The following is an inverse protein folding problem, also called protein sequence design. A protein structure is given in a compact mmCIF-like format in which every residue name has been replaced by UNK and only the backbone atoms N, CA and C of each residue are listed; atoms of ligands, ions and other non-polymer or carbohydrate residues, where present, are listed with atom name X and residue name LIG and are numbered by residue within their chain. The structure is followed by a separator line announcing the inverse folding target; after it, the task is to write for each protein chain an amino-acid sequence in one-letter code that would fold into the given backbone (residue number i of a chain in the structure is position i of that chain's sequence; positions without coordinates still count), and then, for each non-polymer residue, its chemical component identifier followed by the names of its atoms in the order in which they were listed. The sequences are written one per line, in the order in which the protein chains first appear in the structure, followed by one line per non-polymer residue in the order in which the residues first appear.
data_IF_798504800584
#
_entry.id   IF_798504800584
#
_cell.length_a   1.000
_cell.length_b   1.000
_cell.length_c   1.000
_cell.angle_alpha   90.00
_cell.angle_beta   90.00
_cell.angle_gamma   90.00
#
_symmetry.space_group_name_H-M   'P 1'
#
loop_
_entity.id
_entity.type
_entity.pdbx_description
1 polymer ?
#
# COMPACT_ATOMS: atom_id res chain seq x y z
N UNK A 1 -5.87 14.59 -36.53
CA UNK A 1 -7.33 14.60 -36.87
C UNK A 1 -7.12 15.22 -38.13
N UNK A 2 -6.18 15.33 -38.97
CA UNK A 2 -5.83 16.06 -40.48
C UNK A 2 -5.61 14.91 -41.40
N UNK A 3 -5.62 14.14 -41.77
CA UNK A 3 -5.80 12.95 -42.87
C UNK A 3 -6.99 12.33 -42.96
N UNK A 4 -7.94 12.29 -42.39
CA UNK A 4 -9.05 11.68 -42.90
C UNK A 4 -10.37 12.68 -43.86
N UNK A 5 -9.96 14.39 -43.41
CA UNK A 5 -10.36 14.98 -44.22
C UNK A 5 -10.02 15.32 -45.86
N UNK A 6 -8.76 15.11 -45.41
CA UNK A 6 -8.07 14.84 -47.25
C UNK A 6 -8.43 14.07 -47.85
N UNK A 7 -8.72 13.28 -48.09
CA UNK A 7 -8.87 11.87 -48.58
C UNK A 7 -11.12 11.84 -48.77
N UNK A 8 -11.31 12.54 -47.76
CA UNK A 8 -13.03 12.10 -48.11
C UNK A 8 -13.47 13.59 -49.05
N UNK A 9 -12.41 14.40 -48.93
CA UNK A 9 -12.45 15.98 -50.16
C UNK A 9 -12.11 15.21 -51.05
N UNK A 10 -11.04 14.44 -51.09
CA UNK A 10 -11.05 14.26 -52.73
C UNK A 10 -12.09 13.36 -53.58
N UNK A 11 -12.58 12.38 -52.74
CA UNK A 11 -14.08 11.78 -53.60
C UNK A 11 -14.80 12.93 -53.84
N UNK A 12 -14.78 14.00 -53.03
CA UNK A 12 -16.28 14.35 -53.08
C UNK A 12 -16.22 15.59 -54.59
N UNK A 13 -15.01 15.66 -54.34
CA UNK A 13 -14.31 16.71 -55.77
C UNK A 13 -14.11 15.97 -57.01
N UNK A 14 -13.90 13.91 -56.82
CA UNK A 14 -14.10 13.03 -58.08
C UNK A 14 -15.59 13.62 -58.84
N UNK A 15 -16.58 13.81 -57.41
CA UNK A 15 -17.95 12.91 -57.71
C UNK A 15 -18.34 14.57 -58.86
N UNK A 16 -17.74 16.03 -57.99
CA UNK A 16 -18.17 17.43 -58.76
C UNK A 16 -17.51 17.17 -60.08
N UNK A 17 -16.43 16.74 -60.48
CA UNK A 17 -15.58 16.83 -61.38
C UNK A 17 -16.36 16.23 -62.75
N UNK A 18 -16.70 14.94 -62.41
CA UNK A 18 -17.03 13.87 -63.84
C UNK A 18 -19.19 14.25 -63.49
N UNK A 19 -19.72 15.07 -62.59
CA UNK A 19 -21.34 15.00 -62.81
C UNK A 19 -22.28 14.08 -63.03
N UNK A 20 -21.60 12.88 -62.02
CA UNK A 20 -22.47 11.66 -61.75
C UNK A 20 -23.92 11.94 -61.30
N UNK A 21 -23.95 12.85 -60.85
CA UNK A 21 -25.43 13.33 -59.73
C UNK A 21 -26.16 14.15 -60.32
N UNK A 22 -26.07 14.53 -61.46
CA UNK A 22 -26.36 16.23 -62.00
C UNK A 22 -28.66 16.12 -61.08
N UNK A 23 -29.63 15.39 -61.25
CA UNK A 23 -30.42 14.87 -61.13
C UNK A 23 -31.43 14.90 -59.90
N UNK A 24 -30.07 14.58 -59.35
CA UNK A 24 -30.17 14.16 -57.15
C UNK A 24 -29.54 14.69 -56.36
N UNK A 25 -30.28 16.19 -56.11
CA UNK A 25 -29.51 17.33 -55.40
C UNK A 25 -29.95 17.17 -53.81
N UNK A 26 -30.59 15.35 -53.68
CA UNK A 26 -30.49 15.27 -52.22
C UNK A 26 -29.29 14.07 -51.56
N UNK A 27 -28.63 13.66 -52.88
CA UNK A 27 -28.05 12.70 -52.36
C UNK A 27 -26.45 13.06 -51.85
N UNK A 28 -25.77 14.43 -52.17
CA UNK A 28 -24.47 14.55 -51.16
C UNK A 28 -24.95 15.30 -50.16
N UNK A 29 -26.26 15.59 -49.84
CA UNK A 29 -26.41 16.22 -48.58
C UNK A 29 -26.85 15.04 -47.48
N UNK A 30 -27.21 13.98 -47.70
CA UNK A 30 -28.43 12.71 -47.29
C UNK A 30 -26.73 11.96 -47.05
N UNK A 31 -25.71 11.88 -47.76
CA UNK A 31 -24.41 11.08 -47.54
C UNK A 31 -23.71 11.95 -46.49
N UNK A 32 -23.46 13.52 -46.04
CA UNK A 32 -23.55 13.96 -45.01
C UNK A 32 -24.08 13.82 -43.69
N UNK A 33 -25.38 14.00 -44.08
CA UNK A 33 -26.11 13.65 -42.59
C UNK A 33 -25.60 11.82 -42.12
N UNK A 34 -25.64 10.87 -42.69
CA UNK A 34 -25.60 9.62 -42.57
C UNK A 34 -23.98 9.36 -41.81
N UNK A 35 -23.20 9.89 -42.43
CA UNK A 35 -21.66 10.71 -42.01
C UNK A 35 -21.62 10.98 -40.90
N UNK A 36 -22.48 12.34 -40.46
CA UNK A 36 -22.56 12.54 -38.71
C UNK A 36 -23.38 11.93 -37.99
N UNK A 37 -24.52 10.93 -38.68
CA UNK A 37 -25.04 10.05 -38.04
C UNK A 37 -24.17 8.75 -38.03
N UNK A 38 -22.85 8.75 -38.39
CA UNK A 38 -22.65 7.47 -37.87
C UNK A 38 -21.04 7.88 -37.21
N UNK A 39 -20.45 9.66 -36.81
CA UNK A 39 -19.94 9.60 -35.86
C UNK A 39 -20.46 9.95 -34.75
N UNK A 40 -21.83 9.67 -34.61
CA UNK A 40 -22.76 10.72 -33.11
C UNK A 40 -22.80 9.05 -32.77
N UNK A 41 -23.03 7.78 -33.74
CA UNK A 41 -23.22 6.80 -32.75
C UNK A 41 -21.62 5.72 -32.28
N UNK A 42 -20.77 6.45 -33.25
CA UNK A 42 -19.26 5.80 -33.01
C UNK A 42 -18.85 6.97 -32.07
N UNK A 43 -19.12 8.23 -31.51
CA UNK A 43 -18.98 8.73 -30.40
C UNK A 43 -19.80 8.15 -29.31
N UNK A 44 -20.77 7.71 -28.81
CA UNK A 44 -21.50 7.21 -28.08
C UNK A 44 -20.76 6.09 -27.18
N UNK A 45 -20.56 5.09 -28.74
CA UNK A 45 -20.12 3.54 -27.95
C UNK A 45 -18.67 3.69 -27.90
N UNK A 46 -17.83 4.71 -28.98
CA UNK A 46 -16.55 4.98 -28.04
C UNK A 46 -16.12 5.53 -26.81
N UNK A 47 -16.61 6.46 -26.42
CA UNK A 47 -16.41 6.62 -25.30
C UNK A 47 -16.78 5.75 -24.08
N UNK A 48 -18.26 5.11 -23.78
CA UNK A 48 -18.34 4.32 -23.61
C UNK A 48 -17.59 3.21 -23.35
N UNK A 49 -16.97 2.56 -24.51
CA UNK A 49 -16.28 1.79 -24.53
C UNK A 49 -14.81 2.18 -23.67
N UNK A 50 -14.47 3.23 -24.22
CA UNK A 50 -12.96 3.62 -23.58
C UNK A 50 -13.22 4.00 -21.87
N UNK A 51 -14.00 4.51 -21.32
CA UNK A 51 -14.19 4.28 -20.18
C UNK A 51 -14.18 2.99 -19.51
N UNK A 52 -14.55 2.22 -20.13
CA UNK A 52 -15.19 0.60 -19.69
C UNK A 52 -13.63 0.39 -19.63
N UNK A 53 -12.78 0.41 -20.78
CA UNK A 53 -11.43 -0.38 -21.15
C UNK A 53 -10.78 -0.21 -19.83
N UNK A 54 -10.75 1.94 -19.23
CA UNK A 54 -9.96 2.16 -18.56
C UNK A 54 -10.87 1.76 -17.12
N UNK A 55 -12.00 1.20 -16.81
CA UNK A 55 -12.17 0.64 -15.95
C UNK A 55 -11.58 -0.74 -15.48
N UNK A 56 -11.84 -1.53 -16.61
CA UNK A 56 -11.06 -3.31 -16.40
C UNK A 56 -9.31 -2.68 -16.27
N UNK A 57 -8.97 -2.08 -16.98
CA UNK A 57 -7.14 -1.26 -16.47
C UNK A 57 -6.97 -0.91 -15.44
N UNK A 58 -7.64 -0.93 -14.73
CA UNK A 58 -7.90 0.30 -13.11
C UNK A 58 -7.85 -1.36 -12.13
N UNK A 59 -9.14 -2.24 -12.42
CA UNK A 59 -9.18 -3.48 -11.87
C UNK A 59 -7.78 -4.01 -11.95
N UNK A 60 -7.30 -4.24 -13.65
CA UNK A 60 -6.27 -5.17 -13.44
C UNK A 60 -4.94 -4.81 -12.19
N UNK A 61 -4.60 -3.53 -12.26
CA UNK A 61 -3.94 -3.32 -11.34
C UNK A 61 -4.05 -3.00 -10.52
N UNK A 62 -5.15 -2.56 -9.54
CA UNK A 62 -5.75 -2.80 -8.09
C UNK A 62 -5.51 -4.50 -7.98
N UNK A 63 -5.84 -5.32 -8.44
CA UNK A 63 -5.68 -6.69 -8.37
C UNK A 63 -4.20 -7.09 -8.29
N UNK A 64 -3.18 -6.18 -9.25
CA UNK A 64 -1.79 -6.65 -8.95
C UNK A 64 -1.37 -5.69 -7.88
N UNK A 65 -1.48 -4.98 -7.39
CA UNK A 65 -1.17 -3.68 -6.39
C UNK A 65 -1.14 -5.06 -4.63
N UNK A 66 -2.39 -5.99 -4.76
CA UNK A 66 -2.77 -6.67 -3.46
C UNK A 66 -1.09 -7.32 -3.39
N UNK A 67 -0.72 -8.25 -4.79
CA UNK A 67 0.37 -8.87 -4.68
C UNK A 67 1.81 -8.70 -4.14
N UNK A 68 1.73 -7.36 -4.43
CA UNK A 68 3.14 -6.25 -4.22
C UNK A 68 3.18 -6.05 -2.54
N UNK A 69 1.93 -6.42 -2.08
CA UNK A 69 2.36 -6.32 -0.47
C UNK A 69 3.10 -8.12 0.41
N UNK A 70 2.46 -8.80 -0.49
CA UNK A 70 3.23 -10.12 -0.60
C UNK A 70 4.73 -10.14 -0.38
N UNK A 71 5.00 -9.76 -1.96
CA UNK A 71 6.55 -9.45 -2.71
C UNK A 71 7.35 -8.35 -1.54
N UNK A 72 6.43 -7.52 -0.83
CA UNK A 72 7.30 -6.72 -0.27
C UNK A 72 8.60 -7.55 0.94
N UNK A 73 8.00 -7.94 1.33
CA UNK A 73 9.15 -9.43 2.27
C UNK A 73 10.21 -9.90 1.25
N UNK A 74 9.86 -10.26 0.19
CA UNK A 74 11.03 -10.78 -0.75
C UNK A 74 12.56 -10.03 -0.81
N UNK A 75 13.10 -8.88 -0.40
CA UNK A 75 13.80 -8.32 -0.22
C UNK A 75 14.62 -8.70 0.40
N UNK A 76 13.81 -8.79 1.87
CA UNK A 76 14.35 -8.96 3.07
C UNK A 76 15.10 -10.20 3.46
N UNK A 77 14.73 -11.16 2.12
CA UNK A 77 15.48 -12.01 2.33
C UNK A 77 16.81 -12.36 1.97
N UNK A 78 17.16 -11.72 0.98
CA UNK A 78 18.59 -11.32 0.38
C UNK A 78 19.55 -10.62 1.26
N UNK A 79 19.06 -9.57 2.23
CA UNK A 79 19.59 -8.90 2.78
C UNK A 79 20.02 -9.18 4.36
N UNK A 80 20.90 -9.20 4.39
CA UNK A 80 22.10 -9.41 5.79
C UNK A 80 20.93 -8.66 7.17
N UNK A 81 21.19 -9.08 7.95
CA UNK A 81 20.40 -9.03 9.46
C UNK A 81 20.80 -7.43 9.88
N UNK A 82 22.07 -6.72 9.56
CA UNK A 82 22.69 -5.31 9.73
C UNK A 82 21.85 -4.22 8.94
N UNK A 83 21.36 -4.87 7.76
CA UNK A 83 20.96 -3.98 6.50
C UNK A 83 19.53 -4.06 6.48
N UNK A 84 18.58 -4.58 7.07
CA UNK A 84 17.48 -5.08 7.37
C UNK A 84 16.26 -3.81 7.60
N UNK A 85 17.01 -2.98 8.08
CA UNK A 85 15.71 -1.50 9.08
C UNK A 85 16.12 -0.98 7.74
N UNK A 86 16.84 -0.60 6.78
CA UNK A 86 17.01 -0.03 6.05
C UNK A 86 15.55 0.00 4.93
N UNK A 87 15.26 -1.27 4.80
CA UNK A 87 14.17 -1.23 3.53
C UNK A 87 12.74 -1.18 4.46
N UNK A 88 12.96 -1.08 5.73
CA UNK A 88 11.76 -0.86 6.82
C UNK A 88 11.48 0.97 6.74
N UNK A 89 12.66 1.47 6.44
CA UNK A 89 13.23 3.10 6.90
C UNK A 89 12.58 3.96 5.86
N UNK A 90 12.73 2.93 4.20
CA UNK A 90 12.79 4.32 3.10
C UNK A 90 11.01 3.64 2.88
N UNK A 91 10.02 4.52 3.35
CA UNK A 91 8.73 4.58 2.70
C UNK A 91 8.80 4.45 1.18
N UNK A 92 8.04 3.41 0.79
CA UNK A 92 8.09 3.17 -0.78
C UNK A 92 7.26 3.86 -1.35
N UNK A 93 6.03 3.46 -0.84
CA UNK A 93 5.03 4.06 -0.76
C UNK A 93 5.11 5.66 -0.96
N UNK A 94 5.29 6.07 -0.38
CA UNK A 94 5.40 7.85 0.07
C UNK A 94 6.46 8.09 -1.26
N UNK A 95 7.25 7.45 -0.93
CA UNK A 95 8.62 7.77 -2.37
C UNK A 95 7.37 7.69 -3.56
N UNK A 96 6.69 6.68 -3.99
CA UNK A 96 6.32 6.98 -5.23
C UNK A 96 5.26 7.54 -5.22
N UNK A 97 4.31 8.30 -4.30
CA UNK A 97 3.62 9.45 -4.51
C UNK A 97 4.11 10.80 -4.58
N UNK A 98 5.15 10.97 -3.86
CA UNK A 98 5.78 12.10 -4.49
C UNK A 98 6.30 12.12 -5.42
N UNK A 99 6.92 11.17 -6.01
CA UNK A 99 7.03 10.99 -7.85
C UNK A 99 6.22 11.05 -8.57
N UNK A 100 5.22 10.51 -8.16
CA UNK A 100 4.06 10.70 -8.92
C UNK A 100 3.52 12.32 -8.82
N UNK A 101 3.77 12.76 -7.71
CA UNK A 101 3.23 13.99 -7.58
C UNK A 101 3.85 14.99 -8.22
N UNK A 102 5.21 14.81 -8.76
CA UNK A 102 6.59 15.84 -9.14
C UNK A 102 6.36 15.26 -10.73
N UNK A 103 6.30 14.53 -10.94
CA UNK A 103 5.55 13.64 -12.42
C UNK A 103 4.46 14.22 -13.56
N UNK A 104 3.22 14.49 -12.24
CA UNK A 104 1.82 15.07 -12.49
C UNK A 104 1.90 16.56 -12.54
N UNK A 105 2.63 17.18 -11.72
CA UNK A 105 3.24 18.75 -12.13
C UNK A 105 3.37 19.07 -13.15
N UNK A 106 4.68 18.28 -13.29
CA UNK A 106 5.88 18.42 -14.69
C UNK A 106 4.89 18.72 -15.87
N UNK A 107 4.16 17.47 -16.16
CA UNK A 107 3.58 17.12 -17.25
C UNK A 107 2.39 17.58 -17.87
N UNK A 108 1.63 17.25 -16.44
CA UNK A 108 -0.36 18.16 -16.54
C UNK A 108 -0.71 17.72 -17.33
N UNK A 109 -0.93 16.60 -18.15
CA UNK A 109 -1.53 15.41 -19.25
C UNK A 109 -1.35 14.08 -18.20
N UNK A 110 -2.99 13.49 -18.31
CA UNK A 110 -2.90 12.35 -17.84
C UNK A 110 -2.20 10.86 -18.33
N UNK A 111 -1.94 11.56 -19.72
CA UNK A 111 -1.83 10.59 -20.91
C UNK A 111 0.11 10.06 -20.55
N UNK A 112 0.40 11.48 -20.66
CA UNK A 112 2.40 11.38 -20.41
C UNK A 112 2.73 10.97 -19.11
N UNK A 113 1.77 11.10 -18.10
CA UNK A 113 1.96 10.08 -16.97
C UNK A 113 1.55 8.79 -16.62
N UNK A 114 0.28 8.45 -17.77
CA UNK A 114 0.65 7.26 -17.50
C UNK A 114 1.49 6.13 -18.87
N UNK A 115 2.30 7.24 -19.46
CA UNK A 115 3.42 6.77 -20.60
C UNK A 115 4.70 6.65 -19.31
N UNK A 116 4.91 7.55 -18.55
CA UNK A 116 6.11 7.47 -17.19
C UNK A 116 5.98 6.57 -16.92
N UNK A 117 4.68 5.82 -16.19
CA UNK A 117 4.45 4.49 -15.57
C UNK A 117 4.67 3.42 -16.42
N UNK A 118 4.50 3.71 -17.89
CA UNK A 118 5.38 2.24 -18.28
C UNK A 118 6.75 2.40 -18.85
N UNK A 119 7.62 3.24 -18.47
CA UNK A 119 8.72 3.22 -17.61
C UNK A 119 9.11 2.57 -17.10
N UNK A 120 8.45 1.88 -16.04
CA UNK A 120 8.97 0.97 -15.09
C UNK A 120 8.74 -0.92 -15.78
N UNK A 121 8.34 -0.84 -16.97
CA UNK A 121 8.32 -2.14 -17.55
C UNK A 121 9.76 -2.67 -17.78
N UNK A 122 10.84 -2.32 -18.03
CA UNK A 122 12.63 -2.29 -17.54
C UNK A 122 12.62 -3.62 -16.39
N UNK A 123 12.27 -2.77 -15.01
CA UNK A 123 12.17 -3.56 -13.81
C UNK A 123 11.46 -4.93 -13.91
N UNK A 124 10.90 -5.12 -14.83
CA UNK A 124 10.04 -6.88 -15.29
C UNK A 124 11.43 -7.55 -15.47
N UNK A 125 12.39 -7.20 -16.46
CA UNK A 125 13.73 -7.91 -16.60
C UNK A 125 14.43 -8.08 -15.63
N UNK A 126 14.82 -7.83 -13.92
CA UNK A 126 15.05 -7.62 -12.65
C UNK A 126 14.31 -9.58 -12.04
N UNK A 127 13.43 -10.09 -13.34
CA UNK A 127 12.72 -11.29 -12.70
C UNK A 127 13.75 -11.89 -13.43
N UNK A 128 14.35 -12.03 -14.40
CA UNK A 128 15.40 -13.04 -14.65
C UNK A 128 16.83 -12.99 -14.20
N UNK A 129 17.30 -11.98 -13.00
CA UNK A 129 18.49 -11.49 -12.61
C UNK A 129 18.46 -12.32 -11.26
N UNK A 130 17.20 -11.73 -10.38
CA UNK A 130 17.29 -12.44 -9.27
C UNK A 130 16.81 -13.67 -9.33
N UNK A 131 17.44 -14.36 -8.06
CA UNK A 131 17.12 -15.98 -7.87
C UNK A 131 16.17 -15.95 -6.90
N UNK A 132 15.66 -17.09 -7.28
CA UNK A 132 14.28 -17.64 -5.90
C UNK A 132 15.04 -17.74 -4.83
N UNK A 133 13.79 -17.58 -4.02
CA UNK A 133 13.92 -17.81 -2.05
C UNK A 133 14.91 -18.76 -2.21
N UNK A 134 16.03 -18.16 -1.17
CA UNK A 134 16.67 -19.41 -0.43
C UNK A 134 15.86 -20.10 0.77
N UNK A 135 15.45 -19.23 1.31
CA UNK A 135 14.86 -19.68 2.53
C UNK A 135 13.35 -20.42 2.40
N UNK A 136 12.25 -20.01 1.04
CA UNK A 136 11.57 -21.01 0.34
C UNK A 136 12.39 -22.28 -0.35
N UNK A 137 13.03 -22.46 -0.74
CA UNK A 137 14.01 -23.80 -1.50
C UNK A 137 14.64 -24.58 -0.28
N UNK A 138 15.28 -23.74 0.86
CA UNK A 138 15.11 -24.72 1.83
C UNK A 138 14.29 -25.46 2.42
N UNK A 139 13.51 -25.30 3.36
CA UNK A 139 11.66 -24.86 3.60
C UNK A 139 11.45 -26.09 3.09
N UNK A 140 11.36 -26.18 1.34
CA UNK A 140 10.69 -26.74 0.30
C UNK A 140 12.09 -28.02 0.13
N UNK A 141 13.28 -28.24 1.10
CA UNK A 141 14.01 -29.72 0.71
C UNK A 141 14.61 -29.64 -0.26
N UNK A 142 14.32 -28.73 -1.66
CA UNK A 142 14.99 -28.55 -2.87
C UNK A 142 16.76 -27.82 -2.35
N UNK A 143 17.34 -28.07 -1.71
CA UNK A 143 18.66 -28.04 -1.41
C UNK A 143 19.80 -27.32 -2.31
N UNK A 144 19.96 -28.37 -3.15
CA UNK A 144 20.57 -28.27 -4.29
C UNK A 144 20.02 -26.98 -4.92
N UNK A 145 19.09 -26.53 -5.10
CA UNK A 145 18.50 -25.57 -5.93
C UNK A 145 18.91 -24.06 -4.64
N UNK A 146 18.52 -24.22 -3.83
CA UNK A 146 18.77 -22.98 -2.54
C UNK A 146 20.30 -23.04 -2.94
N UNK A 147 21.12 -23.90 -2.52
CA UNK A 147 23.19 -24.03 -2.85
C UNK A 147 23.72 -23.09 -3.90
N UNK A 148 22.85 -23.50 -5.43
CA UNK A 148 22.94 -22.78 -6.27
C UNK A 148 22.19 -21.24 -6.27
N UNK A 149 21.68 -20.90 -5.59
CA UNK A 149 20.58 -19.45 -5.44
C UNK A 149 21.84 -18.71 -4.66
N UNK A 150 22.24 -19.30 -3.61
CA UNK A 150 23.60 -18.55 -3.10
C UNK A 150 24.83 -18.83 -3.56
N UNK A 151 25.13 -19.63 -4.51
CA UNK A 151 26.30 -19.12 -5.49
C UNK A 151 25.69 -17.87 -6.46
N UNK A 152 25.01 -18.18 -6.82
CA UNK A 152 24.50 -16.78 -7.78
C UNK A 152 24.91 -15.57 -6.96
N UNK A 153 23.83 -15.28 -5.84
CA UNK A 153 24.24 -14.24 -5.47
C UNK A 153 25.51 -13.94 -4.64
N UNK A 154 26.35 -14.65 -4.28
CA UNK A 154 27.83 -14.71 -3.57
C UNK A 154 28.66 -14.05 -5.06
N UNK A 155 28.22 -14.59 -6.19
CA UNK A 155 28.56 -14.18 -7.97
C UNK A 155 29.01 -12.53 -7.88
N UNK A 156 27.67 -12.59 -7.80
CA UNK A 156 26.55 -11.16 -7.88
C UNK A 156 27.01 -9.73 -7.58
N UNK A 157 27.49 -10.29 -5.81
CA UNK A 157 28.22 -9.53 -5.20
C UNK A 157 29.62 -9.73 -5.06
N UNK A 158 30.44 -9.76 -5.69
CA UNK A 158 31.87 -10.47 -5.79
C UNK A 158 33.03 -10.89 -4.63
N UNK A 159 31.45 -12.17 -4.47
CA UNK A 159 32.18 -12.87 -3.50
C UNK A 159 31.84 -14.34 -3.58
N UNK A 160 32.89 -15.49 -3.29
CA UNK A 160 32.68 -17.17 -3.13
C UNK A 160 32.03 -17.08 -2.31
N UNK A 161 31.22 -18.80 -2.61
CA UNK A 161 30.55 -19.55 -1.88
C UNK A 161 31.09 -19.97 -0.59
N UNK A 162 30.54 -19.14 0.27
CA UNK A 162 31.03 -20.29 1.60
C UNK A 162 30.76 -21.76 2.06
N UNK A 163 32.17 -22.62 2.01
CA UNK A 163 32.03 -23.87 1.89
C UNK A 163 30.92 -24.76 2.51
N UNK A 164 31.36 -24.60 4.30
CA UNK A 164 29.93 -24.81 4.79
C UNK A 164 28.12 -24.35 4.37
N UNK A 165 28.03 -24.33 3.10
CA UNK A 165 26.66 -23.30 2.86
C UNK A 165 25.87 -24.63 3.17
N UNK A 166 26.03 -25.89 1.84
CA UNK A 166 25.34 -27.00 2.23
C UNK A 166 24.62 -27.73 3.92
N UNK A 167 25.36 -27.76 4.67
CA UNK A 167 25.46 -28.18 5.80
C UNK A 167 24.67 -27.24 6.59
N UNK A 168 25.02 -25.90 6.40
CA UNK A 168 23.66 -24.49 7.36
C UNK A 168 22.38 -24.93 6.47
N UNK A 169 22.27 -25.23 5.28
CA UNK A 169 21.23 -24.90 4.70
C UNK A 169 20.42 -26.39 5.16
N UNK A 170 21.08 -27.69 5.13
CA UNK A 170 20.78 -29.38 5.54
C UNK A 170 19.93 -29.15 7.50
N UNK A 171 21.11 -28.01 8.23
CA UNK A 171 20.23 -27.75 9.49
C UNK A 171 19.24 -27.19 9.57
N UNK A 172 18.78 -25.63 8.51
CA UNK A 172 18.30 -25.16 9.05
C UNK A 172 16.99 -25.97 8.06
N UNK A 173 16.89 -26.58 7.09
CA UNK A 173 16.01 -27.71 6.83
C UNK A 173 15.14 -28.37 7.55
N UNK A 174 16.23 -29.04 8.07
CA UNK A 174 15.83 -30.15 9.75
C UNK A 174 14.62 -29.06 10.63
N UNK A 175 15.26 -28.13 11.19
CA UNK A 175 15.14 -27.04 12.26
C UNK A 175 13.43 -26.54 11.68
N UNK A 176 13.12 -26.41 10.40
CA UNK A 176 12.18 -25.75 9.85
C UNK A 176 11.38 -26.58 9.83
N UNK A 177 11.30 -28.34 9.00
CA UNK A 177 10.83 -29.69 8.93
C UNK A 177 10.54 -30.11 10.57
N UNK A 178 11.34 -29.77 11.71
CA UNK A 178 10.43 -30.45 12.99
C UNK A 178 9.82 -29.04 13.62
N UNK A 179 9.36 -28.15 13.08
CA UNK A 179 8.49 -27.15 13.43
C UNK A 179 7.24 -27.47 12.33
N UNK A 180 7.40 -27.77 11.06
CA UNK A 180 6.21 -28.00 10.29
C UNK A 180 5.68 -29.42 10.26
N UNK A 181 6.35 -30.42 11.06
CA UNK A 181 5.92 -31.93 11.09
C UNK A 181 5.11 -32.09 11.88
N UNK A 182 4.19 -31.19 12.43
CA UNK A 182 2.94 -30.93 12.81
C UNK A 182 2.07 -30.14 11.86
N UNK A 183 1.68 -31.49 10.99
CA UNK A 183 0.90 -31.37 9.94
C UNK A 183 -0.44 -30.71 10.01
N UNK A 184 -0.48 -29.62 10.82
CA UNK A 184 -1.24 -28.84 11.28
C UNK A 184 -1.08 -27.37 9.51
N UNK A 185 -1.72 -27.24 8.72
CA UNK A 185 -2.35 -26.08 7.72
C UNK A 185 -3.27 -25.33 8.25
N UNK A 186 -2.65 -24.18 8.57
CA UNK A 186 -3.38 -22.91 9.05
C UNK A 186 -4.07 -22.36 8.01
N UNK A 187 -5.15 -21.85 8.71
CA UNK A 187 -6.32 -21.65 7.56
C UNK A 187 -6.48 -20.02 8.27
N UNK A 188 -7.28 -19.01 7.27
CA UNK A 188 -7.89 -17.99 7.93
C UNK A 188 -8.69 -17.97 9.20
N UNK A 189 -9.43 -19.17 9.69
CA UNK A 189 -10.41 -19.56 10.28
C UNK A 189 -9.79 -20.01 11.66
N UNK A 190 -8.73 -20.12 11.86
CA UNK A 190 -7.66 -20.04 12.61
C UNK A 190 -7.24 -18.91 13.32
N UNK A 191 -7.56 -17.65 12.76
CA UNK A 191 -7.28 -16.67 13.50
C UNK A 191 -8.92 -16.22 14.24
N UNK A 192 -9.97 -16.84 14.37
CA UNK A 192 -11.14 -16.98 14.96
C UNK A 192 -11.06 -17.75 16.13
N UNK A 193 -10.17 -18.59 16.06
CA UNK A 193 -10.05 -19.97 17.22
C UNK A 193 -9.03 -19.58 18.23
N UNK A 194 -10.43 -19.36 19.18
CA UNK A 194 -10.01 -19.23 20.75
C UNK A 194 -10.06 -17.64 20.83
N UNK A 195 -10.72 -17.17 21.71
CA UNK A 195 -11.33 -15.94 23.15
C UNK A 195 -10.44 -14.62 22.20
N UNK A 196 -8.81 -15.20 22.63
CA UNK A 196 -8.22 -13.95 22.79
C UNK A 196 -7.66 -13.62 21.26
N UNK A 197 -7.17 -14.66 20.65
CA UNK A 197 -6.84 -14.52 19.56
C UNK A 197 -8.04 -13.61 18.23
N UNK A 198 -9.59 -14.44 18.89
CA UNK A 198 -10.46 -13.63 18.20
C UNK A 198 -10.86 -12.34 18.43
N UNK A 199 -10.34 -11.65 19.87
CA UNK A 199 -10.69 -10.61 20.05
C UNK A 199 -9.27 -9.69 18.98
N UNK A 200 -7.78 -10.13 19.19
CA UNK A 200 -7.37 -9.20 18.51
C UNK A 200 -7.44 -9.33 17.21
N UNK A 201 -7.96 -10.32 16.32
CA UNK A 201 -8.12 -9.99 15.25
C UNK A 201 -9.11 -9.28 14.89
N UNK A 202 -10.32 -9.37 15.44
CA UNK A 202 -11.33 -8.68 15.24
C UNK A 202 -11.22 -7.10 15.61
N UNK A 203 -10.27 -6.75 16.32
CA UNK A 203 -10.25 -5.09 16.78
C UNK A 203 -9.04 -4.71 15.84
N UNK A 204 -8.35 -5.67 15.37
CA UNK A 204 -7.10 -5.17 14.59
C UNK A 204 -8.19 -5.19 12.88
N UNK A 205 -8.98 -6.20 12.64
CA UNK A 205 -9.26 -5.96 11.59
C UNK A 205 -9.88 -3.85 10.96
N UNK A 206 -10.82 -4.08 12.21
CA UNK A 206 -11.84 -3.05 12.42
C UNK A 206 -10.64 -1.42 12.49
N UNK A 207 -9.55 -1.73 13.21
CA UNK A 207 -8.78 -0.62 13.04
C UNK A 207 -8.00 -0.26 12.16
N UNK A 208 -7.81 -1.65 11.39
CA UNK A 208 -6.99 -1.39 10.31
C UNK A 208 -7.82 -0.59 9.06
N UNK A 209 -9.90 -1.00 9.29
CA UNK A 209 -10.52 -0.45 8.06
C UNK A 209 -10.56 0.96 8.36
N UNK A 210 -10.91 1.68 9.81
CA UNK A 210 -10.80 3.06 10.08
C UNK A 210 -9.45 3.64 9.68
N UNK A 211 -8.54 3.34 10.21
CA UNK A 211 -7.24 4.50 9.51
C UNK A 211 -6.88 4.08 7.95
N UNK A 212 -7.63 3.10 7.19
CA UNK A 212 -7.34 3.32 5.60
C UNK A 212 -8.66 4.15 4.89
N UNK A 213 -9.55 3.95 5.88
CA UNK A 213 -10.56 5.20 5.30
C UNK A 213 -10.14 6.26 5.12
N UNK A 214 -9.74 6.86 6.94
CA UNK A 214 -9.17 7.76 7.03
C UNK A 214 -8.01 8.01 6.40
N UNK A 215 -6.87 7.44 5.79
CA UNK A 215 -5.76 7.75 5.65
C UNK A 215 -5.50 7.73 3.84
N UNK A 216 -6.66 7.58 3.24
CA UNK A 216 -7.16 7.23 2.01
C UNK A 216 -8.03 8.14 1.59
N UNK A 217 -9.13 8.36 2.54
CA UNK A 217 -10.19 9.77 2.62
C UNK A 217 -9.69 11.13 2.62
N UNK A 218 -8.39 11.53 3.32
CA UNK A 218 -7.66 12.66 3.50
C UNK A 218 -6.65 12.75 1.94
N UNK A 219 -6.34 11.79 0.82
CA UNK A 219 -5.70 11.69 0.36
C UNK A 219 -6.75 11.30 -0.99
N UNK A 220 -7.41 11.33 -1.44
CA UNK A 220 -8.54 11.86 -2.07
C UNK A 220 -9.32 13.14 -2.29
N UNK A 221 -9.38 13.23 -0.90
CA UNK A 221 -10.22 14.93 -0.56
C UNK A 221 -9.23 15.78 -0.72
N UNK A 222 -7.89 15.40 -1.50
CA UNK A 222 -6.76 16.82 -1.73
C UNK A 222 -6.99 17.63 -2.48
N UNK A 223 -8.19 17.11 -3.35
CA UNK A 223 -8.85 18.42 -4.52
C UNK A 223 -9.88 19.16 -3.84
N UNK A 224 -10.22 18.88 -2.51
CA UNK A 224 -11.02 19.97 -1.73
C UNK A 224 -10.31 20.57 -0.72
N UNK A 225 -8.64 20.98 -0.77
CA UNK A 225 -8.27 21.36 0.15
C UNK A 225 -7.45 22.63 -0.52
N UNK A 226 -7.61 24.17 0.11
CA UNK A 226 -6.84 25.27 -0.37
C UNK A 226 -5.24 25.39 -0.94
N UNK A 227 -5.33 26.06 -2.19
CA UNK A 227 -3.70 25.90 -2.56
C UNK A 227 -3.48 24.76 -3.80
N UNK A 228 -2.30 24.60 -4.14
CA UNK A 228 -2.08 23.85 -5.18
C UNK A 228 -2.25 22.32 -5.20
N UNK A 229 -3.12 21.67 -5.74
CA UNK A 229 -3.34 20.26 -5.41
C UNK A 229 -2.17 19.53 -5.65
N UNK A 230 -1.03 19.54 -6.77
CA UNK A 230 -0.03 19.12 -6.42
C UNK A 230 0.91 18.87 -5.51
N UNK A 231 0.76 20.37 -4.81
CA UNK A 231 1.75 20.42 -3.98
C UNK A 231 1.07 19.70 -2.40
N UNK A 232 0.01 19.85 -2.55
CA UNK A 232 -0.76 19.21 -0.96
C UNK A 232 -0.28 17.80 -1.18
N UNK A 233 -0.81 17.40 -2.55
CA UNK A 233 -0.55 15.96 -2.51
C UNK A 233 1.42 15.47 -2.57
N UNK A 234 2.08 16.17 -2.28
CA UNK A 234 3.79 15.80 -2.49
C UNK A 234 3.79 15.84 -0.86
N UNK A 235 3.31 17.15 -0.13
CA UNK A 235 3.46 17.69 1.02
C UNK A 235 2.78 16.36 2.00
N UNK A 236 1.45 15.75 1.60
CA UNK A 236 1.05 14.27 1.99
C UNK A 236 2.11 13.90 2.88
N UNK A 237 2.70 13.00 1.81
CA UNK A 237 4.08 12.14 1.92
C UNK A 237 4.90 12.43 2.00
N UNK A 238 5.47 13.73 2.15
CA UNK A 238 7.03 13.79 1.89
C UNK A 238 7.41 13.91 3.47
N UNK A 239 6.01 14.46 4.44
CA UNK A 239 5.99 14.66 5.34
C UNK A 239 6.58 13.40 6.21
N UNK A 240 6.05 12.48 5.63
CA UNK A 240 6.32 10.44 6.34
C UNK A 240 7.40 10.21 6.70
N UNK A 241 8.41 11.07 6.29
CA UNK A 241 9.92 11.18 5.64
C UNK A 241 10.34 11.07 7.24
N UNK A 242 10.58 12.64 7.79
CA UNK A 242 11.36 12.92 9.01
C UNK A 242 10.84 12.62 10.04
N UNK A 243 9.34 11.56 10.24
CA UNK A 243 9.11 10.94 11.49
C UNK A 243 9.20 9.30 11.35
N UNK A 244 10.07 9.02 10.29
CA UNK A 244 10.03 7.71 10.66
C UNK A 244 11.13 7.45 11.90
N UNK A 245 12.34 8.06 11.96
CA UNK A 245 13.29 7.77 13.26
C UNK A 245 12.13 8.20 14.53
N UNK A 246 11.87 9.46 14.81
CA UNK A 246 11.29 9.54 15.63
C UNK A 246 10.13 8.35 16.22
N UNK A 247 9.24 8.00 14.95
CA UNK A 247 8.51 6.85 15.14
C UNK A 247 8.86 5.29 15.92
N UNK A 248 10.31 5.04 15.27
CA UNK A 248 10.87 3.91 15.54
C UNK A 248 11.68 4.34 17.47
N UNK A 249 12.24 5.54 17.51
CA UNK A 249 12.70 5.80 18.89
C UNK A 249 11.13 5.56 19.89
N UNK A 250 10.12 6.12 19.37
CA UNK A 250 9.07 6.56 20.46
C UNK A 250 8.45 4.52 20.34
N UNK A 251 8.07 4.01 19.50
CA UNK A 251 7.75 2.33 20.09
C UNK A 251 9.16 2.05 20.45
N UNK A 252 10.34 1.88 20.25
CA UNK A 252 11.18 1.30 21.42
C UNK A 252 10.99 1.41 22.62
N UNK A 253 10.73 2.72 23.00
CA UNK A 253 10.91 3.29 23.79
C UNK A 253 9.72 3.57 25.34
N UNK A 254 8.70 3.60 24.97
CA UNK A 254 7.37 3.90 25.43
C UNK A 254 6.56 2.77 24.83
N UNK A 255 6.67 1.80 23.87
CA UNK A 255 5.69 0.66 23.26
C UNK A 255 4.92 0.81 22.04
N UNK A 256 4.33 0.22 21.84
CA UNK A 256 4.15 0.21 20.11
C UNK A 256 2.23 0.47 19.92
N UNK A 257 1.58 0.23 21.47
CA UNK A 257 0.07 0.40 21.89
C UNK A 257 0.38 2.02 21.84
N UNK A 258 1.06 2.56 22.94
CA UNK A 258 1.25 3.92 23.31
C UNK A 258 1.67 4.94 21.83
N UNK A 259 2.46 4.50 21.02
CA UNK A 259 2.79 5.15 19.79
C UNK A 259 1.42 5.04 18.93
N UNK A 260 0.69 4.07 18.53
CA UNK A 260 -0.81 4.12 18.27
C UNK A 260 -1.58 4.97 18.49
N UNK A 261 -1.85 4.78 19.96
CA UNK A 261 -2.69 5.56 20.89
C UNK A 261 -2.72 7.06 20.77
N UNK A 262 -1.21 7.17 20.48
CA UNK A 262 -1.10 9.15 20.79
C UNK A 262 -1.10 9.46 19.25
N UNK A 263 -0.75 8.65 18.56
CA UNK A 263 -1.21 8.82 16.88
C UNK A 263 -2.19 9.17 16.51
N UNK A 264 -3.52 8.28 16.79
CA UNK A 264 -4.45 8.70 16.79
C UNK A 264 -5.16 9.64 17.58
N UNK A 265 -4.53 10.09 18.80
CA UNK A 265 -5.52 10.66 19.60
C UNK A 265 -5.03 11.95 19.10
N UNK A 266 -4.01 12.84 18.28
CA UNK A 266 -2.82 13.76 17.24
C UNK A 266 -3.66 13.84 16.32
N UNK A 267 -3.66 12.91 15.62
CA UNK A 267 -4.79 13.22 14.48
C UNK A 267 -6.31 13.83 14.65
N UNK A 268 -7.03 13.25 15.81
CA UNK A 268 -8.23 13.54 16.27
C UNK A 268 -8.10 15.09 16.56
N UNK A 269 -7.35 15.55 17.05
CA UNK A 269 -7.22 16.35 17.67
C UNK A 269 -6.99 17.53 16.41
N UNK A 270 -6.44 17.11 15.72
CA UNK A 270 -6.21 17.67 14.31
C UNK A 270 -7.61 18.35 13.94
N UNK A 271 -8.12 17.11 13.35
CA UNK A 271 -9.35 16.86 13.12
C UNK A 271 -10.88 18.05 13.81
N UNK A 272 -10.47 17.74 15.34
CA UNK A 272 -11.03 18.86 16.12
C UNK A 272 -10.41 20.40 15.77
N UNK A 273 -9.51 20.63 15.78
CA UNK A 273 -8.99 22.13 15.13
C UNK A 273 -9.77 21.87 14.08
N UNK A 274 -9.65 21.75 12.82
CA UNK A 274 -10.38 21.82 11.82
C UNK A 274 -11.61 22.18 12.08
N UNK A 275 -12.42 21.95 12.53
CA UNK A 275 -13.87 21.98 13.06
C UNK A 275 -14.09 23.06 13.49
N UNK A 276 -13.12 23.39 14.93
CA UNK A 276 -12.88 25.11 15.50
C UNK A 276 -13.44 25.75 14.80
N UNK A 277 -11.80 26.10 13.66
CA UNK A 277 -11.58 26.88 12.81
C UNK A 277 -12.48 26.85 11.75
N UNK A 278 -13.28 26.12 11.18
CA UNK A 278 -14.44 26.47 11.03
C UNK A 278 -15.36 27.06 10.90
N UNK A 279 -15.84 26.96 12.36
CA UNK A 279 -16.85 27.72 13.16
C UNK A 279 -16.64 28.96 13.34
N UNK A 280 -15.20 29.04 14.37
CA UNK A 280 -14.96 30.57 14.69
C UNK A 280 -13.99 31.44 13.86
N UNK A 281 -13.72 31.17 12.87
CA UNK A 281 -13.18 32.06 11.90
C UNK A 281 -14.15 32.43 10.51
N UNK A 282 -13.95 33.59 10.34
CA UNK A 282 -15.13 33.80 9.52
C UNK A 282 -14.60 33.63 8.13
N UNK A 283 -15.53 33.52 6.85
CA UNK A 283 -15.27 32.80 5.61
C UNK A 283 -14.00 33.61 5.15
N UNK A 284 -14.37 35.19 5.03
CA UNK A 284 -13.76 36.14 4.68
C UNK A 284 -12.25 36.65 5.07
N UNK A 285 -11.93 35.68 6.29
CA UNK A 285 -10.57 35.78 6.43
C UNK A 285 -9.37 34.92 5.80
N UNK A 286 -8.59 35.62 4.99
CA UNK A 286 -7.67 35.13 4.11
C UNK A 286 -6.54 33.83 4.05
N UNK A 287 -6.33 33.78 5.43
CA UNK A 287 -6.00 32.50 5.85
C UNK A 287 -6.60 31.64 6.41
N UNK A 288 -8.09 31.01 6.63
CA UNK A 288 -8.41 30.14 6.84
C UNK A 288 -8.00 28.67 6.19
N UNK A 289 -8.49 28.85 4.71
CA UNK A 289 -8.36 28.03 4.04
C UNK A 289 -6.76 27.30 4.39
N UNK A 290 -5.71 27.93 4.35
CA UNK A 290 -4.20 27.41 4.81
C UNK A 290 -4.16 26.80 6.19
N UNK A 291 -5.05 27.17 6.87
CA UNK A 291 -4.91 26.94 8.14
C UNK A 291 -5.38 25.34 7.91
N UNK A 292 -6.59 25.36 7.44
CA UNK A 292 -7.35 23.59 7.49
C UNK A 292 -6.57 23.16 6.53
N UNK A 293 -5.72 23.56 5.86
CA UNK A 293 -5.34 22.64 4.89
C UNK A 293 -3.90 22.12 5.77
N UNK A 294 -3.37 23.42 6.33
CA UNK A 294 -2.25 22.78 7.30
C UNK A 294 -2.65 21.88 8.76
N UNK A 295 -3.56 22.26 9.11
CA UNK A 295 -4.48 21.44 10.27
C UNK A 295 -4.90 19.66 9.48
N UNK A 296 -5.60 19.63 8.28
CA UNK A 296 -5.43 18.35 7.51
C UNK A 296 -4.49 17.48 7.24
N UNK A 297 -3.08 18.18 6.42
CA UNK A 297 -1.66 17.25 6.43
C UNK A 297 -1.43 16.99 7.84
N UNK A 298 -1.62 17.54 8.66
CA UNK A 298 -1.32 17.41 10.33
C UNK A 298 -2.20 15.86 10.48
N UNK A 299 -3.36 16.10 10.20
CA UNK A 299 -4.10 14.73 10.85
C UNK A 299 -3.62 13.89 10.05
N UNK A 300 -3.39 14.33 8.79
CA UNK A 300 -3.33 12.79 7.70
C UNK A 300 -1.92 11.92 8.14
N UNK A 301 -0.57 13.48 8.24
CA UNK A 301 0.14 12.57 8.73
C UNK A 301 0.23 11.80 10.13
N UNK A 302 -0.33 12.22 11.52
CA UNK A 302 -0.37 11.16 12.51
C UNK A 302 -1.31 10.40 12.20
N UNK A 303 -2.46 9.89 10.93
CA UNK A 303 -2.63 8.94 10.81
C UNK A 303 -1.77 8.34 10.10
N UNK A 304 -0.94 8.26 8.98
CA UNK A 304 0.07 7.75 8.62
C UNK A 304 1.26 6.52 9.76
N UNK A 305 1.42 7.81 10.90
CA UNK A 305 2.03 7.27 12.14
C UNK A 305 1.27 6.13 12.42
N UNK A 306 0.27 6.53 13.30
CA UNK A 306 -1.00 5.24 13.82
C UNK A 306 -0.52 4.18 12.22
N UNK A 307 -0.60 4.39 11.36
CA UNK A 307 -0.92 3.31 10.24
C UNK A 307 0.82 2.16 10.90
N UNK A 308 2.05 3.51 10.74
CA UNK A 308 3.14 2.23 10.79
C UNK A 308 3.40 1.90 12.54
N UNK A 309 2.80 2.27 13.23
CA UNK A 309 2.51 1.68 14.66
C UNK A 309 1.65 0.35 14.82
N UNK A 310 0.57 0.60 14.03
CA UNK A 310 -0.66 -0.75 13.65
C UNK A 310 0.42 -2.05 12.98
N UNK A 311 1.08 -1.71 12.01
CA UNK A 311 1.62 -2.64 11.13
C UNK A 311 2.84 -3.43 12.15
N UNK A 312 3.48 -3.12 12.81
CA UNK A 312 4.51 -3.36 14.03
C UNK A 312 3.75 -4.06 14.61
N UNK A 313 2.86 -3.42 15.45
CA UNK A 313 1.60 -4.22 16.48
C UNK A 313 0.89 -5.30 16.15
N UNK A 314 0.26 -5.55 14.56
CA UNK A 314 0.05 -6.59 13.99
C UNK A 314 0.86 -7.48 13.82
N UNK A 315 2.36 -7.11 13.59
CA UNK A 315 2.93 -8.39 13.02
C UNK A 315 3.48 -9.03 14.73
N UNK A 316 3.67 -8.06 15.40
CA UNK A 316 3.85 -8.69 17.23
C UNK A 316 3.30 -9.05 17.77
N UNK A 317 1.89 -9.03 17.66
CA UNK A 317 0.54 -9.70 18.60
C UNK A 317 0.47 -11.07 18.14
N UNK A 318 0.71 -11.08 16.55
CA UNK A 318 0.31 -12.70 16.10
C UNK A 318 1.72 -13.82 16.14
N UNK A 319 1.21 -14.93 16.74
CA UNK A 319 1.98 -16.23 16.49
C UNK A 319 2.72 -16.29 15.28
N UNK A 320 3.97 -16.69 15.15
CA UNK A 320 5.05 -16.98 14.10
C UNK A 320 4.36 -17.60 12.53
N UNK A 321 3.77 -18.77 13.11
CA UNK A 321 2.76 -19.40 12.26
C UNK A 321 1.43 -19.18 11.48
N UNK A 322 0.67 -18.19 12.11
CA UNK A 322 -0.41 -17.56 11.33
C UNK A 322 -0.17 -16.33 11.08
N UNK A 323 0.87 -15.44 11.62
CA UNK A 323 1.08 -14.02 11.26
C UNK A 323 1.20 -13.69 10.25
N UNK A 324 1.64 -14.06 9.11
CA UNK A 324 0.97 -13.58 7.68
C UNK A 324 -0.26 -13.60 7.65
N UNK A 325 -0.86 -14.86 7.71
CA UNK A 325 -2.59 -14.81 7.78
C UNK A 325 -3.16 -13.66 8.34
N UNK A 326 -3.36 -12.90 9.46
CA UNK A 326 -2.84 -12.04 10.56
C UNK A 326 -3.00 -11.07 9.71
N UNK A 327 -1.46 -10.86 9.16
CA UNK A 327 -1.26 -9.72 8.32
C UNK A 327 -2.38 -9.59 7.03
N UNK A 328 -2.44 -10.84 6.66
CA UNK A 328 -3.12 -10.47 5.54
C UNK A 328 -4.52 -10.42 5.29
N UNK A 329 -5.12 -10.97 6.76
CA UNK A 329 -6.80 -10.35 7.11
C UNK A 329 -6.54 -8.72 7.82
N UNK A 330 -5.99 -8.64 8.15
CA UNK A 330 -5.75 -6.64 8.57
C UNK A 330 -5.82 -6.33 7.21
N UNK A 331 -4.88 -6.40 6.08
CA UNK A 331 -4.80 -5.77 5.06
C UNK A 331 -6.20 -5.91 4.35
N UNK A 332 -6.93 -7.12 4.52
CA UNK A 332 -8.13 -7.14 3.20
C UNK A 332 -9.51 -5.90 3.71
N UNK A 333 -8.97 -5.99 5.39
CA UNK A 333 -9.86 -5.04 6.00
C UNK A 333 -9.75 -3.63 5.40
N UNK A 334 -8.35 -3.18 5.84
CA UNK A 334 -7.90 -2.03 4.87
C UNK A 334 -8.46 -1.62 3.81
N UNK A 335 -8.48 -2.73 2.82
CA UNK A 335 -9.07 -2.51 1.27
C UNK A 335 -10.55 -2.08 1.48
N UNK A 336 -11.06 -3.04 2.56
CA UNK A 336 -12.79 -2.39 2.42
C UNK A 336 -12.84 -1.12 3.01
N UNK A 337 -11.59 -0.54 4.08
CA UNK A 337 -11.49 0.96 4.38
C UNK A 337 -11.18 1.79 3.10
N UNK A 338 -10.51 1.13 2.23
CA UNK A 338 -9.61 2.41 0.97
C UNK A 338 -11.04 2.16 -0.40
N UNK A 339 -12.09 1.35 -0.10
CA UNK A 339 -13.08 1.66 -0.71
C UNK A 339 -13.69 2.83 -0.75
N UNK A 340 -14.28 2.79 0.65
CA UNK A 340 -15.11 3.52 2.02
C UNK A 340 -14.89 4.62 1.50
N UNK A 341 -13.31 4.94 1.50
CA UNK A 341 -12.35 6.34 1.54
C UNK A 341 -12.49 7.69 0.75
N UNK A 342 -12.61 7.42 -0.85
CA UNK A 342 -13.44 8.20 -1.69
C UNK A 342 -14.99 9.06 -1.47
N UNK A 343 -15.57 7.99 -0.94
CA UNK A 343 -16.90 8.53 -0.46
C UNK A 343 -16.79 9.38 0.99
N UNK A 344 -16.50 9.56 1.60
CA UNK A 344 -15.97 9.75 3.00
C UNK A 344 -15.94 11.31 2.64
N UNK A 345 -14.97 12.27 1.99
CA UNK A 345 -15.27 13.90 1.27
C UNK A 345 -16.07 13.78 0.25
N UNK A 346 -16.71 12.61 -0.39
CA UNK A 346 -18.05 13.47 -1.21
C UNK A 346 -19.08 12.93 -0.60
N UNK A 347 -19.20 12.32 0.04
CA UNK A 347 -20.76 12.24 0.65
C UNK A 347 -21.98 13.49 1.07
N UNK A 348 -20.85 14.89 1.31
CA UNK A 348 -22.07 15.84 1.55
C UNK A 348 -21.21 16.94 1.32
N UNK A 349 -22.35 17.94 0.58
CA UNK A 349 -21.46 19.15 0.25
C UNK A 349 -21.05 20.23 1.30
N UNK A 350 -21.45 19.77 2.98
CA UNK A 350 -20.61 20.43 4.16
C UNK A 350 -19.18 19.94 4.16
N UNK A 351 -18.61 21.03 4.25
CA UNK A 351 -17.42 20.52 4.76
C UNK A 351 -16.74 19.87 5.81
N UNK A 352 -17.61 19.82 6.73
CA UNK A 352 -17.58 19.70 8.08
C UNK A 352 -17.22 18.19 8.24
N UNK A 353 -18.40 17.43 7.58
CA UNK A 353 -19.35 16.22 7.73
C UNK A 353 -17.81 14.92 7.44
N UNK A 354 -17.07 15.14 6.50
CA UNK A 354 -15.43 14.63 6.51
C UNK A 354 -15.06 14.37 8.18
N UNK A 355 -14.75 15.41 8.40
CA UNK A 355 -13.68 15.67 9.46
C UNK A 355 -14.72 15.09 10.89
N UNK A 356 -15.86 15.30 10.99
CA UNK A 356 -16.59 14.72 11.83
C UNK A 356 -16.85 13.01 11.42
N UNK A 357 -16.77 12.29 10.82
CA UNK A 357 -16.72 10.45 10.54
C UNK A 357 -15.31 10.27 10.91
N UNK A 358 -14.19 11.09 10.23
CA UNK A 358 -12.94 10.62 10.68
C UNK A 358 -12.64 10.70 12.44
N UNK A 359 -13.35 12.02 12.78
CA UNK A 359 -13.24 11.92 14.31
C UNK A 359 -13.73 10.65 15.52
N UNK A 360 -14.98 10.49 14.68
CA UNK A 360 -15.62 9.10 15.23
C UNK A 360 -14.79 7.95 15.09
N UNK A 361 -14.73 7.64 13.75
CA UNK A 361 -13.83 6.41 13.44
C UNK A 361 -12.24 6.49 13.87
N UNK A 362 -11.57 7.61 14.06
CA UNK A 362 -10.19 7.19 14.61
C UNK A 362 -10.26 7.53 16.27
N UNK A 363 -11.19 7.94 16.71
CA UNK A 363 -11.66 7.67 18.40
C UNK A 363 -12.14 6.82 18.78
N UNK A 364 -13.13 5.95 18.41
CA UNK A 364 -12.96 4.42 18.03
C UNK A 364 -12.15 3.42 18.12
N UNK A 365 -11.39 4.15 17.01
CA UNK A 365 -9.19 3.19 17.30
C UNK A 365 -9.23 3.49 18.56
N UNK A 366 -8.62 4.68 19.17
CA UNK A 366 -8.22 5.07 20.51
C UNK A 366 -8.75 4.06 21.69
N UNK A 367 -9.82 4.01 21.57
CA UNK A 367 -10.57 3.48 22.81
C UNK A 367 -10.07 1.62 22.26
N UNK A 368 -10.38 1.20 21.45
CA UNK A 368 -9.84 -0.35 20.86
C UNK A 368 -8.52 -0.53 21.07
N UNK A 369 -7.68 0.40 20.69
CA UNK A 369 -6.24 -0.10 20.63
C UNK A 369 -5.57 0.24 22.19
N UNK A 370 -6.22 1.26 22.81
CA UNK A 370 -5.85 1.64 24.18
C UNK A 370 -5.87 -0.22 25.18
N UNK A 371 -7.31 -0.61 25.26
CA UNK A 371 -8.17 -1.28 26.21
C UNK A 371 -8.33 -2.94 25.69
N UNK A 372 -8.56 -2.93 24.62
CA UNK A 372 -8.72 -3.77 23.75
C UNK A 372 -6.90 -5.13 23.53
N UNK A 373 -6.27 -4.33 23.52
CA UNK A 373 -5.22 -5.14 22.61
C UNK A 373 -3.60 -4.80 23.70
N UNK A 374 -2.93 -5.96 23.40
CA UNK A 374 -2.35 -5.96 24.58
C UNK A 374 -0.77 -5.18 24.32
N UNK A 375 0.29 -4.79 25.01
CA UNK A 375 1.60 -4.26 24.20
C UNK A 375 1.77 -5.93 24.13
N UNK A 376 3.19 -4.97 23.44
CA UNK A 376 4.30 -6.14 22.65
C UNK A 376 5.48 -5.48 23.28
N UNK A 377 6.05 -4.54 23.53
CA UNK A 377 7.33 -4.36 23.80
C UNK A 377 7.74 -4.69 24.92
N UNK A 378 9.03 -5.66 24.31
CA UNK A 378 9.89 -6.60 25.55
C UNK A 378 9.35 -7.58 25.56
N UNK A 379 8.43 -8.37 24.90
CA UNK A 379 7.62 -9.43 24.65
C UNK A 379 8.27 -10.56 23.67
N UNK A 380 8.66 -11.65 24.31
CA UNK A 380 8.99 -12.79 23.05
C UNK A 380 7.77 -12.95 22.15
N UNK A 381 7.97 -13.09 20.93
CA UNK A 381 7.15 -13.42 19.74
C UNK A 381 6.71 -15.04 19.99
N UNK A 382 4.87 -15.35 20.10
CA UNK A 382 4.75 -16.42 20.16
C UNK A 382 5.04 -17.37 18.51
N UNK A 383 5.45 -18.76 19.12
CA UNK A 383 5.63 -19.63 18.52
C UNK A 383 4.64 -20.24 17.26
N UNK A 384 3.73 -20.89 18.15
CA UNK A 384 2.48 -21.59 18.36
C UNK A 384 1.36 -20.51 18.88
N UNK A 385 0.03 -21.24 18.72
CA UNK A 385 -0.98 -21.07 18.87
C UNK A 385 -1.47 -21.40 20.17
N UNK A 386 -0.65 -22.75 21.11
CA UNK A 386 -0.86 -23.19 22.20
C UNK A 386 0.02 -22.87 23.08
N UNK A 387 1.26 -21.87 23.05
CA UNK A 387 2.42 -21.73 23.84
C UNK A 387 1.63 -20.86 24.74
N UNK A 388 1.02 -21.39 25.84
CA UNK A 388 1.02 -20.99 26.98
C UNK A 388 2.22 -21.48 28.12
N UNK A 389 3.49 -20.23 27.76
CA UNK A 389 4.36 -20.10 28.60
C UNK A 389 4.50 -19.00 29.05
N UNK A 390 4.78 -18.44 30.72
CA UNK A 390 4.41 -17.33 31.63
C UNK A 390 6.07 -16.80 31.51
N UNK A 391 5.94 -15.14 31.26
CA UNK A 391 6.86 -14.46 30.79
C UNK A 391 8.11 -14.26 32.05
N UNK A 392 8.32 -15.14 32.91
CA UNK A 392 9.13 -14.77 33.31
C UNK A 392 10.87 -16.33 33.23
N UNK A 393 10.57 -17.39 32.38
CA UNK A 393 10.97 -18.06 32.04
C UNK A 393 11.47 -18.06 30.29
N UNK A 394 10.62 -16.87 29.63
CA UNK A 394 10.66 -16.67 27.89
C UNK A 394 12.07 -15.53 28.28
N UNK A 395 12.62 -14.92 28.96
CA UNK A 395 13.53 -13.69 29.35
C UNK A 395 14.47 -14.81 28.78
N UNK A 396 15.09 -15.94 29.93
CA UNK A 396 16.31 -16.88 29.99
C UNK A 396 16.38 -17.93 28.53
N UNK A 397 15.35 -18.37 27.92
CA UNK A 397 15.56 -18.62 26.68
C UNK A 397 15.55 -18.09 25.41
N UNK A 398 15.00 -16.59 25.52
CA UNK A 398 15.24 -15.69 24.35
C UNK A 398 16.63 -15.11 24.02
N UNK A 399 17.62 -15.16 25.41
CA UNK A 399 19.23 -14.56 25.41
C UNK A 399 19.99 -15.68 24.57
N UNK A 400 20.06 -16.87 25.12
CA UNK A 400 20.27 -18.30 24.46
C UNK A 400 19.78 -18.42 22.81
N UNK A 401 18.49 -18.28 22.41
CA UNK A 401 18.32 -18.46 21.27
C UNK A 401 18.99 -17.02 19.98
N UNK A 402 18.55 -15.84 20.32
CA UNK A 402 19.35 -14.69 19.53
C UNK A 402 20.70 -14.69 19.50
N UNK A 403 21.61 -15.44 20.51
CA UNK A 403 23.02 -15.85 20.69
C UNK A 403 23.00 -16.88 19.51
N UNK A 404 22.75 -17.69 19.84
CA UNK A 404 22.68 -19.01 18.37
C UNK A 404 22.19 -19.20 17.31
N UNK A 405 20.78 -17.78 17.16
CA UNK A 405 20.98 -17.39 15.53
C UNK A 405 21.69 -16.44 15.16
N UNK A 406 22.19 -15.36 16.04
CA UNK A 406 23.46 -14.54 15.93
C UNK A 406 24.92 -15.23 15.76
N UNK A 407 24.99 -16.74 16.16
CA UNK A 407 26.00 -17.54 15.61
C UNK A 407 26.08 -17.92 14.88
N UNK A 408 24.71 -18.49 14.38
CA UNK A 408 24.76 -18.96 13.23
C UNK A 408 24.55 -18.24 11.69
N UNK A 409 24.44 -17.04 12.14
CA UNK A 409 24.46 -15.81 10.66
C UNK A 409 25.83 -15.20 9.90
N UNK A 410 26.86 -15.33 11.58
CA UNK A 410 28.05 -14.82 11.53
C UNK A 410 29.09 -15.57 10.87
N UNK A 411 28.63 -16.38 9.95
CA UNK A 411 29.96 -17.22 9.14
C UNK A 411 29.26 -17.87 7.55
N UNK A 412 28.33 -17.20 7.14
CA UNK A 412 27.50 -16.83 6.19
C UNK A 412 27.16 -15.65 5.56
N UNK A 413 28.01 -15.28 5.10
CA UNK A 413 27.50 -13.64 4.14
C UNK A 413 28.53 -12.55 4.59
#
# INVERSE_FOLDING_TARGET
MAPVCADVMMIFDGINKWDLTCDRKWIPPMITSIQFGGVLVGALIGGQAADMMFAVFRFVIGSTLGSYLVVSMFPVEFIGYRWRPILTAVPFWATGVCFLALVSWLLRDWVYVHLVGISTVPFLLGWFIIPESIRWLTVKGRLDEAEKAVERVAIMNGKTKPANTREILEKICEEEKHILDGDKKYSYLDLYRGAHLLQISIVVQIVWLFVSASYYGFAFGVGKFSGNFYLNLFLMNILEFPLCIPSIIIMNRFGRRFFATISFTLSVISCLSVIVIQKLVSEEELHRGTMITGLSLSARLFTGCAWNGLITLTNEMYPTVIRNIGYGAANMAARVGGIIAPHIFSLSDDEMVPYIIVIVILSISVVMVQFLLPETLGLALEDTIDDKLSGSDKLNQNSKIEEDRGKLTITAL
#
